data_IF_894897040676
#
_entry.id   IF_894897040676
#
_cell.length_a   1.000
_cell.length_b   1.000
_cell.length_c   1.000
_cell.angle_alpha   90.00
_cell.angle_beta   90.00
_cell.angle_gamma   90.00
#
_symmetry.space_group_name_H-M   'P 1'
#
loop_
_entity.id
_entity.type
_entity.pdbx_description
1 polymer ?
#
# COMPACT_ATOMS: atom_id res chain seq x y z
N UNK A 1 24.47 -11.23 -0.77
CA UNK A 1 23.71 -10.59 -0.34
C UNK A 1 24.78 -9.80 -0.09
N UNK A 2 24.70 -8.14 -0.38
CA UNK A 2 25.25 -7.44 -0.28
C UNK A 2 24.95 -6.36 1.56
N UNK A 3 25.62 -5.79 2.43
CA UNK A 3 25.33 -5.19 2.92
C UNK A 3 26.17 -3.58 3.25
N UNK A 4 25.94 -2.54 3.35
CA UNK A 4 26.24 -1.41 3.46
C UNK A 4 25.87 -0.01 5.05
N UNK A 5 26.62 0.63 5.35
CA UNK A 5 26.07 0.89 6.44
C UNK A 5 25.76 2.72 5.44
N UNK A 6 26.63 3.05 4.60
CA UNK A 6 26.65 4.14 3.64
C UNK A 6 25.71 4.32 3.08
N UNK A 7 24.43 3.49 2.23
CA UNK A 7 23.68 3.57 1.56
C UNK A 7 24.42 3.13 0.18
N UNK A 8 25.56 2.98 -0.20
CA UNK A 8 26.28 2.76 -1.37
C UNK A 8 27.32 1.33 -1.19
N UNK A 9 26.74 0.46 -2.05
CA UNK A 9 27.07 -0.78 -2.43
C UNK A 9 28.27 -1.22 -2.56
N UNK A 10 29.50 -0.53 -2.89
CA UNK A 10 30.43 -0.68 -3.45
C UNK A 10 31.19 -1.56 -2.84
N UNK A 11 30.87 -1.91 -1.12
CA UNK A 11 31.51 -3.03 -0.71
C UNK A 11 31.56 -4.57 -0.91
N UNK A 12 32.31 -4.95 -0.26
CA UNK A 12 32.33 -6.38 -0.39
C UNK A 12 31.26 -7.38 -0.17
N UNK A 13 31.02 -8.21 -0.98
CA UNK A 13 29.95 -9.36 -0.43
C UNK A 13 30.61 -9.54 1.32
N UNK A 14 29.28 -9.87 2.14
CA UNK A 14 29.27 -10.45 3.95
C UNK A 14 29.26 -11.95 3.14
N UNK A 15 29.90 -12.67 3.45
CA UNK A 15 30.12 -14.06 3.74
C UNK A 15 28.84 -14.45 4.48
N UNK A 16 28.50 -14.31 5.87
CA UNK A 16 27.70 -15.02 6.84
C UNK A 16 26.48 -13.75 6.73
N UNK A 17 25.44 -14.09 6.46
CA UNK A 17 23.96 -13.62 6.02
C UNK A 17 23.00 -14.13 7.75
N UNK A 18 23.40 -15.03 7.49
CA UNK A 18 22.76 -16.08 8.18
C UNK A 18 22.07 -15.61 9.72
N UNK A 19 22.95 -15.04 10.74
CA UNK A 19 23.03 -13.86 11.99
C UNK A 19 22.10 -12.47 11.88
N UNK A 20 21.63 -12.46 10.55
CA UNK A 20 20.46 -11.28 9.90
C UNK A 20 19.42 -11.64 9.16
N UNK A 21 19.24 -12.79 9.80
CA UNK A 21 17.54 -13.47 9.65
C UNK A 21 17.03 -12.61 10.57
N UNK A 22 17.13 -12.95 11.56
CA UNK A 22 16.05 -12.64 12.72
C UNK A 22 15.52 -11.37 12.66
N UNK A 23 16.60 -10.05 12.09
CA UNK A 23 15.90 -8.54 11.41
C UNK A 23 15.59 -8.43 10.65
N UNK A 24 15.84 -9.50 9.26
CA UNK A 24 15.02 -9.26 8.00
C UNK A 24 13.59 -9.98 8.24
N UNK A 25 13.24 -11.09 9.30
CA UNK A 25 12.05 -11.72 9.37
C UNK A 25 11.26 -10.56 10.56
N UNK A 26 11.88 -10.30 11.58
CA UNK A 26 11.22 -8.53 12.14
C UNK A 26 11.01 -7.37 11.41
N UNK A 27 12.14 -7.51 10.48
CA UNK A 27 11.04 -6.65 9.37
C UNK A 27 10.12 -6.92 8.45
N UNK A 28 9.49 -8.25 8.88
CA UNK A 28 8.24 -8.57 7.98
C UNK A 28 8.62 -9.00 6.44
N UNK A 29 10.29 -9.37 6.80
CA UNK A 29 10.49 -9.99 4.91
C UNK A 29 10.05 -11.42 5.18
N UNK A 30 9.85 -12.05 4.17
CA UNK A 30 9.19 -13.34 3.87
C UNK A 30 9.03 -13.72 2.31
N UNK A 31 9.59 -15.19 1.85
CA UNK A 31 9.93 -15.67 0.34
C UNK A 31 8.93 -15.13 -0.55
N UNK A 32 7.43 -14.95 0.00
CA UNK A 32 6.26 -13.82 -0.96
C UNK A 32 6.66 -12.64 -1.37
N UNK A 33 7.70 -11.80 -0.46
CA UNK A 33 7.79 -10.60 -0.16
C UNK A 33 8.73 -10.23 -1.54
N UNK A 34 9.64 -11.26 -2.81
CA UNK A 34 10.23 -11.17 -3.75
C UNK A 34 9.41 -10.76 -5.07
N UNK A 35 8.97 -9.76 -5.54
CA UNK A 35 8.23 -9.46 -6.15
C UNK A 35 9.17 -9.06 -8.03
N UNK A 36 9.54 -9.67 -8.63
CA UNK A 36 9.91 -9.12 -10.09
C UNK A 36 11.10 -8.47 -10.21
N UNK A 37 11.88 -7.99 -9.07
CA UNK A 37 13.12 -7.67 -9.10
C UNK A 37 14.51 -8.69 -8.50
N UNK A 38 15.87 -8.04 -9.29
CA UNK A 38 16.57 -8.58 -9.35
C UNK A 38 17.27 -8.78 -8.31
N UNK A 39 17.44 -8.20 -7.35
CA UNK A 39 17.88 -7.37 -6.14
C UNK A 39 17.02 -6.24 -5.47
N UNK A 40 16.41 -6.69 -4.11
CA UNK A 40 15.67 -5.89 -3.38
C UNK A 40 17.00 -5.02 -1.90
N UNK A 41 16.26 -4.31 -1.51
CA UNK A 41 17.20 -3.01 -0.85
C UNK A 41 16.10 -2.88 0.36
N UNK A 42 16.90 -3.41 1.48
CA UNK A 42 16.12 -2.86 3.08
C UNK A 42 16.80 -2.31 3.34
N UNK A 43 16.70 -1.45 4.70
CA UNK A 43 16.93 -0.28 5.48
C UNK A 43 15.97 -0.40 7.00
N UNK A 44 17.32 -0.54 7.92
CA UNK A 44 17.23 -0.53 9.02
C UNK A 44 18.09 0.29 9.89
N UNK A 45 17.33 0.88 11.28
CA UNK A 45 18.48 1.49 12.14
C UNK A 45 18.33 -0.07 13.24
N UNK A 46 20.34 0.17 13.04
CA UNK A 46 20.35 -0.97 13.96
C UNK A 46 20.28 -0.45 15.60
N UNK A 47 19.39 -1.20 16.51
CA UNK A 47 19.41 -0.50 17.89
C UNK A 47 20.15 -0.18 18.89
N UNK A 48 21.82 -1.01 18.40
CA UNK A 48 22.49 -1.38 19.18
C UNK A 48 23.90 0.30 19.34
N UNK A 49 23.41 0.48 18.45
CA UNK A 49 24.57 1.52 17.80
C UNK A 49 24.00 2.65 17.02
N UNK A 50 22.47 3.08 16.66
CA UNK A 50 22.15 3.60 15.72
C UNK A 50 22.52 4.00 14.44
N UNK A 51 23.12 3.43 13.78
CA UNK A 51 23.44 3.19 12.56
C UNK A 51 22.35 3.04 11.79
N UNK A 52 22.23 3.86 10.84
CA UNK A 52 21.54 3.18 9.26
C UNK A 52 22.27 1.71 8.58
N UNK A 53 21.55 0.84 8.42
CA UNK A 53 22.06 -0.53 7.10
C UNK A 53 21.21 -0.69 6.57
N UNK A 54 21.86 -1.05 5.19
CA UNK A 54 21.50 -0.89 4.15
C UNK A 54 21.55 -2.83 3.76
N UNK A 55 21.09 -3.39 3.17
CA UNK A 55 21.10 -4.97 2.63
C UNK A 55 20.48 -5.03 1.72
N UNK A 56 21.11 -5.58 0.52
CA UNK A 56 20.58 -5.90 -0.76
C UNK A 56 20.59 -7.39 -0.92
N UNK A 57 19.15 -8.01 -1.26
CA UNK A 57 19.03 -9.76 -1.41
C UNK A 57 18.17 -9.55 -2.27
N UNK A 58 18.93 -10.66 -3.26
CA UNK A 58 18.39 -11.67 -4.56
C UNK A 58 17.47 -12.33 -3.83
N UNK A 59 16.15 -12.81 -4.94
CA UNK A 59 15.60 -13.95 -4.45
C UNK A 59 16.39 -15.54 -4.70
N UNK A 60 17.42 -15.92 -5.13
CA UNK A 60 17.87 -16.94 -5.18
C UNK A 60 19.05 -17.00 -4.02
N UNK A 61 19.31 -15.77 -3.23
CA UNK A 61 20.35 -15.70 -2.17
C UNK A 61 19.55 -16.01 -0.83
N UNK A 62 18.33 -15.57 -0.80
CA UNK A 62 16.99 -15.72 0.11
C UNK A 62 16.40 -16.95 -0.33
N UNK A 63 16.32 -17.56 -1.48
CA UNK A 63 16.20 -19.13 -1.16
C UNK A 63 16.83 -20.17 -0.33
N UNK A 64 18.23 -19.98 -0.57
CA UNK A 64 19.61 -20.37 -0.24
C UNK A 64 19.28 -20.55 1.52
N UNK A 65 19.23 -19.03 1.99
CA UNK A 65 19.37 -18.75 3.63
C UNK A 65 18.05 -19.64 3.90
N UNK A 66 16.72 -19.64 3.19
CA UNK A 66 15.91 -19.84 3.77
C UNK A 66 15.84 -21.96 3.88
N UNK A 67 16.29 -22.28 3.05
CA UNK A 67 16.20 -23.91 2.42
C UNK A 67 17.65 -24.37 3.33
N UNK A 68 18.29 -23.58 3.87
CA UNK A 68 19.52 -24.62 4.56
C UNK A 68 18.71 -24.84 6.23
N UNK A 69 17.63 -24.67 6.20
CA UNK A 69 16.46 -24.76 7.42
C UNK A 69 15.66 -25.60 7.21
N UNK A 70 14.78 -25.62 5.77
CA UNK A 70 13.72 -26.45 5.68
C UNK A 70 13.50 -27.97 5.39
N UNK A 71 15.59 -28.37 5.50
CA UNK A 71 15.03 -30.02 5.54
C UNK A 71 14.37 -30.76 6.84
N UNK A 72 13.59 -29.53 7.70
CA UNK A 72 12.61 -30.22 8.33
C UNK A 72 11.09 -29.76 8.26
N UNK A 73 10.58 -30.79 8.06
CA UNK A 73 8.70 -30.86 7.71
C UNK A 73 7.62 -30.01 6.73
N UNK A 74 7.42 -31.32 5.62
CA UNK A 74 6.19 -32.12 5.09
C UNK A 74 5.49 -30.84 4.23
N UNK A 75 5.59 -31.53 3.13
CA UNK A 75 4.59 -31.97 2.42
C UNK A 75 2.74 -31.41 2.49
N UNK A 76 2.45 -30.86 1.42
CA UNK A 76 1.04 -31.35 0.75
C UNK A 76 -0.49 -30.68 1.14
N UNK A 77 -1.13 -29.84 0.30
CA UNK A 77 -2.60 -30.02 0.10
C UNK A 77 -3.17 -28.93 -1.64
N UNK A 78 -3.81 -29.84 -2.31
CA UNK A 78 -4.34 -29.38 -3.39
C UNK A 78 -5.48 -28.43 -3.37
N UNK A 79 -5.50 -27.78 -4.55
CA UNK A 79 -6.41 -26.63 -4.37
C UNK A 79 -7.93 -27.47 -4.84
N UNK A 80 -8.85 -26.50 -4.86
CA UNK A 80 -10.88 -26.84 -5.37
C UNK A 80 -11.25 -25.55 -6.39
N UNK A 81 -11.92 -26.39 -7.42
CA UNK A 81 -12.28 -25.34 -8.19
C UNK A 81 -13.85 -25.30 -8.42
N UNK A 82 -14.66 -23.39 -8.00
CA UNK A 82 -15.21 -23.34 -7.88
C UNK A 82 -16.07 -22.87 -9.00
N UNK A 83 -16.63 -22.70 -10.59
CA UNK A 83 -17.21 -21.98 -11.52
C UNK A 83 -19.28 -21.87 -11.28
N UNK A 84 -19.35 -20.71 -11.97
CA UNK A 84 -20.58 -20.48 -12.30
C UNK A 84 -21.38 -19.18 -11.31
N UNK A 85 -21.40 -18.63 -11.68
CA UNK A 85 -22.72 -17.94 -12.44
C UNK A 85 -22.50 -16.42 -13.46
N UNK A 86 -23.14 -16.46 -14.56
CA UNK A 86 -22.97 -14.76 -15.11
C UNK A 86 -23.95 -13.74 -15.08
N UNK A 87 -23.08 -12.62 -14.31
CA UNK A 87 -23.19 -11.28 -14.46
C UNK A 87 -21.94 -11.40 -14.17
N UNK A 88 -21.05 -10.27 -15.30
CA UNK A 88 -19.46 -10.17 -15.39
C UNK A 88 -19.72 -9.08 -14.05
N UNK A 89 -19.18 -9.55 -12.82
CA UNK A 89 -18.82 -8.75 -11.85
C UNK A 89 -17.97 -8.38 -12.27
N UNK A 90 -17.61 -6.33 -11.68
CA UNK A 90 -16.18 -6.17 -12.48
C UNK A 90 -15.29 -7.64 -11.45
N UNK A 91 -14.25 -7.95 -12.37
CA UNK A 91 -13.25 -8.86 -12.26
C UNK A 91 -12.26 -8.68 -11.16
N UNK A 92 -12.86 -8.94 -10.07
CA UNK A 92 -12.61 -8.46 -8.36
C UNK A 92 -11.25 -9.53 -8.48
N UNK A 93 -10.67 -9.63 -8.65
CA UNK A 93 -9.39 -10.87 -7.96
C UNK A 93 -9.16 -10.90 -6.86
N UNK A 94 -9.75 -11.65 -5.58
CA UNK A 94 -9.90 -11.40 -4.30
C UNK A 94 -8.35 -12.32 -4.38
N UNK A 95 -7.49 -12.59 -4.91
CA UNK A 95 -6.05 -12.80 -4.40
C UNK A 95 -4.82 -11.38 -4.33
N UNK A 96 -6.19 -10.04 -5.29
CA UNK A 96 -5.27 -8.99 -5.41
C UNK A 96 -5.17 -8.10 -4.19
N UNK A 97 -4.12 -7.71 -4.32
CA UNK A 97 -3.46 -7.27 -2.78
C UNK A 97 -3.13 -5.52 -2.68
N UNK A 98 -3.89 -4.91 -2.64
CA UNK A 98 -3.53 -3.05 -3.24
C UNK A 98 -2.37 -3.15 -2.52
N UNK A 99 -2.79 -3.38 -1.08
CA UNK A 99 -1.45 -3.27 0.03
C UNK A 99 0.14 -4.09 -0.29
N UNK A 100 0.74 -3.96 -1.33
CA UNK A 100 2.04 -5.28 -1.61
C UNK A 100 2.61 -5.04 -0.76
N UNK A 101 2.88 -3.96 0.11
CA UNK A 101 3.70 -4.20 1.14
C UNK A 101 3.38 -4.21 3.22
N UNK A 102 2.57 -4.05 2.83
CA UNK A 102 1.77 -4.39 4.28
C UNK A 102 1.92 -3.14 4.90
N UNK A 103 1.91 -1.91 4.72
CA UNK A 103 2.71 -1.13 5.33
C UNK A 103 1.72 0.10 5.99
N UNK A 104 2.00 0.47 7.38
CA UNK A 104 1.15 1.10 8.60
C UNK A 104 1.01 2.45 7.92
N UNK A 105 1.99 3.27 7.17
CA UNK A 105 2.25 4.91 6.91
C UNK A 105 1.59 5.01 5.20
N UNK A 106 1.26 3.87 4.40
CA UNK A 106 1.24 3.92 2.78
C UNK A 106 -0.21 4.07 2.48
N UNK A 107 -1.11 4.52 3.20
CA UNK A 107 -2.68 4.74 3.02
C UNK A 107 -2.81 5.76 1.68
N UNK A 108 -2.25 6.85 1.41
CA UNK A 108 -1.99 7.56 -0.25
C UNK A 108 -2.01 6.47 -1.16
N UNK A 109 -0.41 6.02 -1.05
CA UNK A 109 -0.47 4.74 -2.24
C UNK A 109 -1.29 3.34 -2.37
N UNK A 110 -1.93 3.60 -1.49
CA UNK A 110 -2.95 2.06 -1.54
C UNK A 110 -4.23 2.88 -2.21
N UNK A 111 -4.84 4.02 -1.86
CA UNK A 111 -5.87 4.79 -2.07
C UNK A 111 -5.59 5.12 -3.80
N UNK A 112 -4.71 5.32 -4.05
CA UNK A 112 -4.20 5.27 -5.52
C UNK A 112 -3.79 4.01 -6.41
N UNK A 113 -3.57 3.26 -5.78
CA UNK A 113 -3.37 1.84 -5.97
C UNK A 113 -4.81 1.25 -6.33
N UNK A 114 -5.90 1.59 -5.28
CA UNK A 114 -7.62 1.24 -5.48
C UNK A 114 -8.04 1.96 -6.48
N UNK A 115 -7.51 3.57 -6.83
CA UNK A 115 -8.34 3.85 -7.70
C UNK A 115 -8.22 3.70 -9.36
N UNK A 116 -6.95 2.92 -9.28
CA UNK A 116 -6.22 2.66 -10.57
C UNK A 116 -6.37 1.27 -10.97
N UNK A 117 -7.23 0.94 -9.73
CA UNK A 117 -7.59 -0.99 -10.33
C UNK A 117 -5.80 -1.20 -10.66
N UNK A 118 -4.93 -0.74 -9.62
CA UNK A 118 -3.34 -1.52 -9.55
C UNK A 118 -3.45 -1.86 -7.85
N UNK A 119 -1.88 -2.38 -7.76
CA UNK A 119 -1.35 -2.39 -6.53
C UNK A 119 -0.32 -1.68 -6.34
N UNK A 120 0.04 -1.75 -5.07
CA UNK A 120 0.89 -0.56 -4.73
C UNK A 120 2.63 -0.04 -5.61
N UNK A 121 2.86 -1.54 -5.63
CA UNK A 121 4.36 -1.99 -6.66
C UNK A 121 4.52 -1.06 -7.53
N UNK A 122 2.53 -1.73 -8.44
CA UNK A 122 2.73 -0.75 -9.76
C UNK A 122 2.88 0.86 -9.91
N UNK A 123 2.42 1.35 -9.00
CA UNK A 123 2.08 2.70 -8.70
C UNK A 123 3.58 3.19 -8.57
N UNK A 124 4.22 2.97 -7.57
CA UNK A 124 5.81 2.57 -7.31
C UNK A 124 6.97 3.17 -8.52
N UNK A 125 6.09 1.84 -9.39
CA UNK A 125 7.03 1.24 -10.80
C UNK A 125 6.73 2.46 -11.90
N UNK A 126 5.20 2.91 -11.76
CA UNK A 126 4.86 4.26 -13.25
C UNK A 126 5.43 5.31 -12.43
N UNK A 127 5.22 5.65 -11.11
CA UNK A 127 5.55 6.80 -10.84
C UNK A 127 7.31 7.07 -10.71
N UNK A 128 7.68 5.88 -10.44
CA UNK A 128 8.81 6.42 -9.66
C UNK A 128 9.29 6.92 -8.90
N UNK A 129 7.71 7.10 -7.96
CA UNK A 129 8.11 7.66 -6.72
C UNK A 129 7.96 6.51 -5.29
N UNK A 130 9.08 7.25 -4.48
CA UNK A 130 9.23 6.16 -3.26
C UNK A 130 7.79 6.48 -2.19
N UNK A 131 7.84 6.26 -0.99
CA UNK A 131 7.00 6.14 0.08
C UNK A 131 7.97 6.87 0.81
N UNK A 132 7.17 8.09 1.58
CA UNK A 132 8.16 8.45 2.77
C UNK A 132 7.65 7.96 4.28
N UNK A 133 8.58 7.49 4.60
CA UNK A 133 8.16 6.78 6.23
C UNK A 133 7.10 8.01 7.01
N UNK A 134 6.32 7.61 8.05
CA UNK A 134 5.89 8.67 9.37
C UNK A 134 4.24 9.29 7.99
N UNK A 135 4.46 8.96 6.76
CA UNK A 135 3.36 9.62 5.99
C UNK A 135 3.89 10.56 5.20
N UNK A 136 2.21 11.17 4.13
CA UNK A 136 2.94 12.10 3.13
C UNK A 136 2.19 13.55 3.67
N UNK A 137 2.92 15.18 3.44
CA UNK A 137 1.70 15.71 3.38
C UNK A 137 1.11 16.15 2.51
N UNK A 138 0.07 16.60 2.25
CA UNK A 138 -0.95 17.12 1.28
C UNK A 138 -0.16 17.27 -0.29
N UNK A 139 0.95 18.21 -0.34
CA UNK A 139 1.80 18.68 -1.68
C UNK A 139 2.03 16.98 -2.04
N UNK A 140 2.68 15.95 -1.43
CA UNK A 140 3.12 15.05 -2.15
C UNK A 140 2.39 13.86 -2.38
N UNK A 141 0.83 13.97 -1.53
CA UNK A 141 -0.16 13.07 -2.44
C UNK A 141 -0.27 13.99 -3.57
N UNK A 142 -0.69 15.27 -3.77
CA UNK A 142 -0.90 15.73 -5.15
C UNK A 142 0.03 15.51 -6.40
N UNK A 143 1.26 15.13 -5.75
CA UNK A 143 2.26 14.81 -6.46
C UNK A 143 2.05 13.22 -7.06
N UNK A 144 2.06 12.59 -6.10
CA UNK A 144 1.81 11.22 -6.36
C UNK A 144 0.52 11.15 -7.56
N UNK A 145 -0.34 11.60 -6.97
CA UNK A 145 -1.91 11.81 -7.76
C UNK A 145 -1.52 12.28 -9.60
N UNK A 146 -1.02 13.05 -9.30
CA UNK A 146 -0.93 13.57 -10.62
C UNK A 146 0.64 12.81 -11.77
N UNK A 147 1.54 12.10 -10.90
CA UNK A 147 2.59 11.10 -11.35
C UNK A 147 1.52 9.61 -12.14
N UNK A 148 0.70 9.51 -11.20
CA UNK A 148 -0.44 8.49 -11.52
C UNK A 148 -1.07 8.51 -12.25
N UNK A 149 -1.19 9.93 -13.00
CA UNK A 149 -2.46 10.15 -14.18
C UNK A 149 -3.99 9.99 -13.34
N UNK A 150 -3.91 10.37 -11.91
CA UNK A 150 -5.25 11.19 -11.47
C UNK A 150 -5.24 12.36 -10.99
N UNK A 151 -6.27 12.62 -10.57
CA UNK A 151 -6.91 13.97 -10.49
C UNK A 151 -6.30 14.43 -9.42
N UNK A 152 -5.44 15.42 -9.04
CA UNK A 152 -4.13 16.28 -8.49
C UNK A 152 -5.20 17.18 -7.45
N UNK A 153 -6.07 17.19 -8.13
CA UNK A 153 -6.85 18.75 -7.99
C UNK A 153 -8.28 18.75 -6.53
N UNK A 154 -7.82 19.09 -5.26
CA UNK A 154 -8.33 18.66 -3.70
C UNK A 154 -9.36 19.60 -3.62
N UNK A 155 -10.03 19.64 -3.19
CA UNK A 155 -11.01 20.31 -2.73
C UNK A 155 -10.86 19.97 -1.18
N UNK A 156 -10.65 20.95 0.13
CA UNK A 156 -10.48 21.21 1.18
C UNK A 156 -11.60 21.38 2.05
N UNK A 157 -12.88 20.82 2.88
CA UNK A 157 -13.71 19.72 3.18
C UNK A 157 -13.56 20.13 5.35
N UNK A 158 -14.09 20.68 5.70
CA UNK A 158 -14.13 21.21 7.26
C UNK A 158 -15.28 20.17 7.89
N UNK A 159 -16.27 18.91 7.32
CA UNK A 159 -16.96 18.09 7.87
C UNK A 159 -17.32 17.18 7.27
N UNK A 160 -17.67 16.03 7.47
CA UNK A 160 -18.52 14.96 6.94
C UNK A 160 -19.67 15.06 5.73
N UNK A 161 -20.59 15.82 6.62
CA UNK A 161 -21.73 16.65 5.57
C UNK A 161 -21.42 16.82 4.44
N UNK A 162 -20.16 17.97 4.56
CA UNK A 162 -19.58 18.77 3.42
C UNK A 162 -19.11 17.76 2.22
N UNK A 163 -18.07 16.60 2.70
CA UNK A 163 -17.69 15.28 1.91
C UNK A 163 -19.16 14.88 1.14
N UNK A 164 -20.07 14.34 1.90
CA UNK A 164 -20.90 14.09 1.31
C UNK A 164 -21.84 14.72 0.14
N UNK A 165 -21.83 16.22 0.18
CA UNK A 165 -22.47 17.07 -0.25
C UNK A 165 -21.75 17.21 -1.44
N UNK A 166 -20.47 17.52 -1.51
CA UNK A 166 -19.77 17.36 -2.26
C UNK A 166 -19.67 16.20 -3.23
N UNK A 167 -19.58 15.42 -2.97
CA UNK A 167 -19.11 13.86 -3.40
C UNK A 167 -20.47 13.41 -4.45
N UNK A 168 -21.85 14.14 -4.06
CA UNK A 168 -23.02 13.91 -4.54
C UNK A 168 -23.00 14.79 -5.42
N UNK A 169 -22.46 16.30 -5.48
CA UNK A 169 -22.53 16.68 -6.13
C UNK A 169 -21.31 17.19 -7.79
N UNK A 170 -20.28 15.87 -7.52
CA UNK A 170 -19.24 15.76 -8.33
C UNK A 170 -19.90 14.45 -9.17
N UNK A 171 -20.94 13.56 -8.40
CA UNK A 171 -21.44 12.54 -8.86
C UNK A 171 -22.37 12.82 -10.41
N UNK A 172 -23.16 13.77 -10.13
CA UNK A 172 -24.26 14.34 -11.46
C UNK A 172 -25.02 12.99 -11.82
N UNK A 173 -25.41 12.53 -10.61
CA UNK A 173 -26.37 11.15 -11.01
C UNK A 173 -25.51 10.18 -11.98
N UNK A 174 -24.17 9.95 -11.71
CA UNK A 174 -23.44 8.91 -11.73
C UNK A 174 -22.24 8.43 -11.13
N UNK A 175 -22.32 7.12 -11.18
CA UNK A 175 -21.55 6.53 -10.11
C UNK A 175 -19.66 7.13 -10.25
N UNK A 176 -19.59 7.89 -9.42
CA UNK A 176 -18.06 8.39 -9.05
C UNK A 176 -16.98 7.66 -8.19
N UNK A 177 -15.71 7.69 -8.03
CA UNK A 177 -14.74 7.82 -7.30
C UNK A 177 -14.03 8.48 -6.64
N UNK A 178 -13.92 9.16 -5.29
CA UNK A 178 -12.77 9.78 -4.80
C UNK A 178 -11.89 9.28 -4.27
N UNK A 179 -10.33 9.86 -4.12
CA UNK A 179 -9.64 10.15 -3.04
C UNK A 179 -10.35 10.67 -1.83
N UNK A 180 -9.45 10.15 -0.17
CA UNK A 180 -10.07 11.39 0.42
C UNK A 180 -9.18 11.09 0.97
N UNK A 181 -8.52 12.22 1.63
CA UNK A 181 -7.12 12.34 2.54
C UNK A 181 -7.73 12.86 3.67
N UNK A 182 -7.34 12.91 5.02
CA UNK A 182 -8.06 13.45 5.92
C UNK A 182 -7.41 13.04 7.24
N UNK A 183 -7.88 13.90 8.34
CA UNK A 183 -7.44 14.02 10.08
C UNK A 183 -8.44 13.35 11.02
N UNK A 184 -7.94 11.93 11.23
CA UNK A 184 -8.63 10.95 12.23
C UNK A 184 -8.76 12.04 13.30
N UNK A 185 -9.91 11.33 14.00
CA UNK A 185 -10.28 11.88 15.65
C UNK A 185 -8.76 12.14 16.42
N UNK A 186 -7.86 11.42 16.70
CA UNK A 186 -6.63 11.16 17.25
C UNK A 186 -5.38 12.15 16.80
N UNK A 187 -5.72 12.80 15.73
CA UNK A 187 -4.87 13.96 14.69
C UNK A 187 -3.94 13.10 13.89
N UNK A 188 -3.96 11.52 13.90
CA UNK A 188 -3.24 11.04 12.88
C UNK A 188 -3.89 11.38 11.06
N UNK A 189 -3.04 11.44 10.12
CA UNK A 189 -3.55 11.35 8.61
C UNK A 189 -4.18 10.24 8.07
N UNK A 190 -4.93 10.27 7.35
CA UNK A 190 -5.86 8.78 6.90
C UNK A 190 -5.61 9.07 5.15
N UNK A 191 -6.09 7.95 4.29
CA UNK A 191 -6.27 7.99 2.97
C UNK A 191 -6.95 6.82 2.79
N UNK A 192 -8.47 6.98 2.20
CA UNK A 192 -9.09 5.98 1.24
C UNK A 192 -9.69 6.50 0.29
N UNK A 193 -10.94 5.35 -0.27
CA UNK A 193 -11.63 6.01 -1.84
C UNK A 193 -13.19 5.84 -1.24
N UNK A 194 -13.39 6.79 -1.64
CA UNK A 194 -14.86 7.10 -1.29
C UNK A 194 -15.42 7.23 -2.70
N UNK A 195 -16.72 6.10 -2.89
CA UNK A 195 -17.70 5.82 -4.01
C UNK A 195 -19.02 6.50 -3.65
N UNK A 196 -19.51 7.06 -4.85
CA UNK A 196 -21.15 7.38 -4.83
C UNK A 196 -21.72 6.57 -5.80
N UNK A 197 -22.63 6.47 -5.41
CA UNK A 197 -23.64 5.89 -6.66
C UNK A 197 -24.39 6.35 -7.08
N UNK A 198 -24.34 6.98 -8.50
CA UNK A 198 -25.49 8.19 -9.00
C UNK A 198 -27.24 7.04 -8.94
N UNK A 199 -26.85 6.23 -9.26
CA UNK A 199 -28.41 5.43 -9.37
C UNK A 199 -28.96 5.27 -7.94
N UNK A 200 -28.23 5.40 -6.51
CA UNK A 200 -29.14 4.88 -5.46
C UNK A 200 -28.77 6.15 -4.38
N UNK A 201 -27.76 7.15 -4.97
CA UNK A 201 -27.27 8.17 -3.96
C UNK A 201 -26.56 7.83 -2.46
N UNK A 202 -25.84 6.19 -3.02
CA UNK A 202 -25.49 5.83 -1.72
C UNK A 202 -24.02 6.39 -1.67
N UNK A 203 -23.66 6.37 -0.91
CA UNK A 203 -21.70 6.98 -0.31
C UNK A 203 -21.35 5.27 0.55
N UNK A 204 -19.83 4.94 -0.14
CA UNK A 204 -19.46 3.98 0.59
C UNK A 204 -17.76 4.61 0.76
N UNK A 205 -17.22 4.43 2.09
CA UNK A 205 -16.26 4.44 2.40
C UNK A 205 -15.07 3.20 2.86
N UNK A 206 -14.10 3.38 1.58
CA UNK A 206 -13.09 2.21 1.26
C UNK A 206 -11.88 2.79 2.11
N UNK A 207 -10.97 1.42 3.36
CA UNK A 207 -10.32 1.57 3.43
C UNK A 207 -9.49 0.73 3.09
N UNK A 208 -8.32 0.39 2.15
CA UNK A 208 -7.45 -0.51 1.40
C UNK A 208 -5.85 -0.87 2.55
N UNK A 209 -6.05 0.18 3.24
CA UNK A 209 -4.95 0.06 4.53
C UNK A 209 -4.60 -1.75 4.77
N UNK A 210 -6.02 -1.74 5.79
CA UNK A 210 -5.50 -2.90 6.59
C UNK A 210 -6.72 -4.10 6.04
N UNK A 211 -7.02 -4.34 4.61
CA UNK A 211 -7.51 -5.30 3.67
C UNK A 211 -8.27 -4.33 2.58
N UNK A 212 -9.11 -5.72 1.93
CA UNK A 212 -9.39 -5.20 0.38
C UNK A 212 -10.92 -4.54 1.06
N UNK A 213 -10.85 -3.10 0.57
CA UNK A 213 -12.45 -1.96 1.00
C UNK A 213 -12.56 -2.63 1.82
N UNK A 214 -12.53 -2.76 3.02
CA UNK A 214 -12.65 -2.16 4.70
C UNK A 214 -13.82 -1.25 4.32
N UNK A 215 -14.65 -1.13 5.20
CA UNK A 215 -16.02 0.11 5.51
C UNK A 215 -14.94 0.91 6.70
N UNK A 216 -14.71 2.04 5.84
CA UNK A 216 -13.70 3.11 7.04
C UNK A 216 -14.81 4.28 7.55
N UNK A 217 -16.78 4.37 7.01
CA UNK A 217 -17.20 5.30 7.31
C UNK A 217 -17.27 5.73 9.19
N UNK A 218 -17.21 5.04 9.75
CA UNK A 218 -16.86 5.31 11.16
C UNK A 218 -15.71 6.29 11.17
N UNK A 219 -14.49 5.61 10.37
CA UNK A 219 -13.06 7.23 10.68
C UNK A 219 -13.56 8.09 9.84
N UNK A 220 -14.09 8.22 8.75
CA UNK A 220 -14.52 9.59 7.78
C UNK A 220 -15.49 10.05 9.03
N UNK A 221 -16.67 9.86 9.43
CA UNK A 221 -17.68 10.54 10.13
C UNK A 221 -16.67 11.33 11.18
N UNK A 222 -15.99 11.01 11.89
CA UNK A 222 -15.50 11.42 13.09
C UNK A 222 -13.64 12.55 12.13
N UNK A 223 -13.61 12.61 10.92
CA UNK A 223 -12.89 13.02 10.84
C UNK A 223 -12.73 14.62 10.66
N UNK A 224 -11.91 15.71 11.33
CA UNK A 224 -12.60 17.23 11.26
C UNK A 224 -11.08 18.04 10.38
N UNK A 225 -10.55 17.28 9.47
CA UNK A 225 -10.09 17.91 7.50
C UNK A 225 -9.67 17.41 6.99
N UNK A 226 -10.82 17.47 5.70
CA UNK A 226 -10.70 16.36 4.62
C UNK A 226 -10.22 17.26 2.98
N UNK A 227 -9.47 16.70 2.41
CA UNK A 227 -9.20 16.97 0.95
C UNK A 227 -9.34 15.69 0.21
N UNK A 228 -10.97 16.25 -0.45
CA UNK A 228 -11.52 15.45 -1.63
C UNK A 228 -10.61 15.90 -2.82
N UNK A 229 -10.31 14.20 -3.76
CA UNK A 229 -10.05 14.20 -4.65
C UNK A 229 -11.09 13.41 -5.57
N UNK A 230 -11.67 14.26 -6.62
CA UNK A 230 -12.43 13.97 -7.97
C UNK A 230 -11.86 13.07 -8.98
N UNK A 231 -12.15 11.89 -9.07
CA UNK A 231 -11.72 10.93 -10.06
C UNK A 231 -12.54 10.73 -11.43
#
# INVERSE_FOLDING_TARGET
>A
MQFSQTGNFDGAQQADAAQWRGVLESAGVTAASFAASPLFTFTWVDPSNGQTWYVRVSQPEWNQLYAQTTTTTTTGVEAMDTSDDGVEPMDWDPARVTNTYALDDNCYYVTAAALLDTDVDSVITTTEMMQIAGGAPLAEIEALYRAAGLNAQSHTLLSFADVGATMAAYGDDQDKQFAIAFTRADGTGHAIVGRYSGSTGQLQFLDYQQGEGIDATADVSTGTLFYLFPQ
#
